data_IF_898138149451
#
_entry.id   IF_898138149451
#
_cell.length_a   1.000
_cell.length_b   1.000
_cell.length_c   1.000
_cell.angle_alpha   90.00
_cell.angle_beta   90.00
_cell.angle_gamma   90.00
#
_symmetry.space_group_name_H-M   'P 1'
#
loop_
_entity.id
_entity.type
_entity.pdbx_description
1 polymer ?
#
# COMPACT_ATOMS: atom_id res chain seq x y z
N UNK A 1 26.62 32.47 38.47
CA UNK A 1 25.38 31.41 39.30
C UNK A 1 24.12 31.76 38.49
N UNK A 2 23.93 33.03 38.41
CA UNK A 2 22.31 33.35 37.83
C UNK A 2 22.73 33.52 36.48
N UNK A 3 23.21 33.71 35.69
CA UNK A 3 23.87 33.49 34.08
C UNK A 3 24.22 32.61 33.58
N UNK A 4 24.18 31.31 34.24
CA UNK A 4 24.49 29.95 33.78
C UNK A 4 23.03 29.31 33.70
N UNK A 5 22.57 29.16 34.83
CA UNK A 5 20.72 28.84 34.59
C UNK A 5 20.06 29.57 33.87
N UNK A 6 20.42 30.65 33.52
CA UNK A 6 19.55 31.11 32.29
C UNK A 6 19.93 30.66 30.94
N UNK A 7 21.07 30.31 30.53
CA UNK A 7 21.78 29.69 29.43
C UNK A 7 20.97 28.04 29.21
N UNK A 8 21.22 27.64 30.44
CA UNK A 8 20.83 25.95 30.35
C UNK A 8 19.30 25.99 30.67
N UNK A 9 18.37 26.90 30.79
CA UNK A 9 17.03 26.78 30.29
C UNK A 9 16.53 27.42 28.74
N UNK A 10 17.68 28.21 28.25
CA UNK A 10 17.10 28.19 26.65
C UNK A 10 17.34 27.51 25.80
N UNK A 11 18.63 26.73 26.44
CA UNK A 11 19.44 25.38 25.59
C UNK A 11 18.32 24.24 25.71
N UNK A 12 17.53 24.03 26.95
CA UNK A 12 16.31 22.96 27.28
C UNK A 12 14.87 23.36 26.76
N UNK A 13 14.81 24.72 26.10
CA UNK A 13 13.27 25.14 25.11
C UNK A 13 13.48 24.84 23.87
N UNK A 14 14.76 24.84 23.34
CA UNK A 14 14.70 24.66 22.01
C UNK A 14 14.47 23.20 20.92
N UNK A 15 14.21 21.58 22.34
CA UNK A 15 13.72 20.49 22.15
C UNK A 15 12.73 20.02 22.45
N UNK A 16 11.09 20.84 22.00
CA UNK A 16 10.15 20.96 21.92
C UNK A 16 9.94 21.30 20.47
N UNK A 17 10.70 20.63 19.71
CA UNK A 17 10.08 20.53 18.55
C UNK A 17 8.51 19.22 18.52
N UNK A 18 7.30 20.43 17.87
CA UNK A 18 6.26 20.01 17.84
C UNK A 18 6.52 18.93 16.86
N UNK A 19 7.01 17.79 16.80
CA UNK A 19 6.73 16.66 15.66
C UNK A 19 5.03 16.54 15.90
N UNK A 20 4.33 17.22 15.11
CA UNK A 20 3.44 17.46 14.61
C UNK A 20 2.87 15.92 14.63
N UNK A 21 2.27 15.32 15.46
CA UNK A 21 1.46 14.04 15.32
C UNK A 21 1.21 13.25 14.36
N UNK A 22 2.32 12.25 13.38
CA UNK A 22 2.80 11.81 12.33
C UNK A 22 0.85 11.20 12.34
N UNK A 23 0.58 11.66 11.08
CA UNK A 23 -1.36 10.87 10.90
C UNK A 23 -0.79 9.60 10.69
N UNK A 24 -1.60 8.39 11.99
CA UNK A 24 -0.89 7.30 11.44
C UNK A 24 -1.79 7.05 10.16
N UNK A 25 -1.22 5.64 9.70
CA UNK A 25 -1.34 5.28 8.69
C UNK A 25 -3.31 4.49 9.10
N UNK A 26 -3.68 4.50 7.41
CA UNK A 26 -4.46 4.12 7.64
C UNK A 26 -4.99 2.20 6.96
N UNK A 27 -5.49 1.78 7.75
CA UNK A 27 -5.69 -0.01 7.55
C UNK A 27 -7.13 -0.38 7.31
N UNK A 28 -6.96 -1.47 6.22
CA UNK A 28 -8.44 -2.41 6.01
C UNK A 28 -8.04 -3.95 6.44
N UNK A 29 -9.17 -4.43 7.20
CA UNK A 29 -8.86 -5.90 7.32
C UNK A 29 -10.19 -6.01 6.20
N UNK A 30 -9.07 -7.46 5.41
CA UNK A 30 -9.85 -8.51 4.88
C UNK A 30 -9.55 -9.88 4.67
N UNK A 31 -10.48 -10.65 4.37
CA UNK A 31 -10.09 -12.00 4.19
C UNK A 31 -8.89 -12.57 3.04
N UNK A 32 -8.07 -13.42 3.93
CA UNK A 32 -6.88 -13.83 2.93
C UNK A 32 -7.41 -14.56 1.52
N UNK A 33 -6.66 -14.57 0.30
CA UNK A 33 -7.57 -15.16 -0.80
C UNK A 33 -6.94 -16.26 -0.49
N UNK A 34 -6.08 -17.13 0.47
CA UNK A 34 -6.33 -18.53 0.47
C UNK A 34 -8.12 -19.13 1.62
N UNK A 35 -8.06 -18.24 2.47
CA UNK A 35 -9.48 -18.14 2.93
C UNK A 35 -10.40 -18.35 1.92
N UNK A 36 -10.74 -17.13 1.04
CA UNK A 36 -12.02 -17.29 0.07
C UNK A 36 -11.57 -18.63 -0.75
N UNK A 37 -10.42 -19.01 -0.91
CA UNK A 37 -10.97 -20.22 -2.19
C UNK A 37 -11.26 -21.26 -1.22
N UNK A 38 -10.67 -21.44 0.01
CA UNK A 38 -11.21 -22.87 0.64
C UNK A 38 -12.47 -22.52 0.56
N UNK A 39 -13.38 -21.48 1.32
CA UNK A 39 -14.56 -21.30 1.42
C UNK A 39 -15.54 -21.22 0.42
N UNK A 40 -14.93 -21.41 -0.78
CA UNK A 40 -15.75 -21.11 -1.98
C UNK A 40 -15.91 -19.46 -2.68
N UNK A 41 -15.66 -18.60 -1.75
CA UNK A 41 -16.12 -16.65 -2.31
C UNK A 41 -14.62 -16.70 -3.44
N UNK A 42 -15.12 -17.07 -4.22
CA UNK A 42 -14.42 -16.54 -5.50
C UNK A 42 -15.43 -16.30 -6.81
N UNK A 43 -14.63 -15.81 -7.71
CA UNK A 43 -15.16 -15.15 -8.96
C UNK A 43 -14.30 -15.52 -10.40
N UNK A 44 -14.72 -15.90 -11.52
CA UNK A 44 -13.89 -15.30 -12.22
C UNK A 44 -13.72 -14.76 -13.18
N UNK A 45 -12.71 -14.10 -13.35
CA UNK A 45 -12.06 -12.70 -13.99
C UNK A 45 -11.60 -12.94 -15.28
N UNK A 46 -11.89 -12.45 -16.27
CA UNK A 46 -11.16 -12.62 -17.33
C UNK A 46 -10.28 -11.10 -17.54
N UNK A 47 -8.83 -11.74 -18.06
CA UNK A 47 -8.06 -10.52 -18.07
C UNK A 47 -7.31 -10.57 -19.36
N UNK A 48 -8.06 -9.90 -20.14
CA UNK A 48 -7.39 -9.96 -21.75
C UNK A 48 -7.22 -11.42 -22.32
N UNK A 49 -8.48 -12.22 -22.00
CA UNK A 49 -8.04 -13.58 -22.67
C UNK A 49 -7.76 -14.48 -21.78
N UNK A 50 -7.31 -14.34 -20.74
CA UNK A 50 -6.90 -15.17 -19.43
C UNK A 50 -8.36 -15.45 -18.84
N UNK A 51 -8.55 -16.06 -18.24
CA UNK A 51 -9.48 -16.55 -17.17
C UNK A 51 -8.69 -16.70 -16.15
N UNK A 52 -8.98 -15.85 -15.17
CA UNK A 52 -8.33 -16.02 -13.79
C UNK A 52 -9.39 -15.84 -12.51
N UNK A 53 -9.27 -16.80 -11.71
CA UNK A 53 -9.93 -16.70 -10.56
C UNK A 53 -9.59 -15.75 -9.05
N UNK A 54 -10.23 -14.71 -8.84
CA UNK A 54 -9.86 -13.78 -8.09
C UNK A 54 -11.09 -13.87 -6.63
N UNK A 55 -10.63 -13.43 -5.53
CA UNK A 55 -11.97 -13.22 -4.10
C UNK A 55 -12.99 -12.77 -4.77
N UNK A 56 -13.67 -13.47 -4.44
CA UNK A 56 -15.56 -12.57 -4.51
C UNK A 56 -15.56 -12.31 -2.58
N UNK A 57 -14.82 -10.81 -2.47
CA UNK A 57 -14.99 -10.55 -0.74
C UNK A 57 -16.49 -9.84 -0.82
N UNK A 58 -17.15 -9.72 -1.13
CA UNK A 58 -18.79 -9.27 -1.48
C UNK A 58 -19.95 -10.50 -0.69
N UNK A 59 -19.46 -11.19 -1.87
CA UNK A 59 -19.82 -13.33 -1.45
C UNK A 59 -19.77 -13.30 -0.45
N UNK A 60 -18.46 -13.32 0.38
CA UNK A 60 -17.83 -13.65 1.71
C UNK A 60 -18.74 -12.78 2.89
N UNK A 61 -18.32 -11.43 2.69
CA UNK A 61 -19.25 -10.61 3.88
C UNK A 61 -20.71 -11.00 3.90
N UNK A 62 -21.40 -11.16 2.85
CA UNK A 62 -22.61 -11.27 2.80
C UNK A 62 -23.39 -12.87 3.54
N UNK A 63 -22.08 -13.83 3.12
CA UNK A 63 -22.74 -15.12 3.14
C UNK A 63 -22.13 -15.20 4.67
N UNK A 64 -20.98 -15.12 5.70
CA UNK A 64 -20.01 -15.45 6.53
C UNK A 64 -19.85 -14.91 7.69
N UNK A 65 -21.29 -14.88 8.40
CA UNK A 65 -21.46 -14.05 9.81
C UNK A 65 -19.62 -14.47 10.65
N UNK A 66 -19.09 -15.25 10.39
CA UNK A 66 -18.03 -15.48 11.22
C UNK A 66 -17.09 -14.68 11.11
N UNK A 67 -16.64 -14.58 9.58
CA UNK A 67 -16.06 -13.34 8.65
C UNK A 67 -16.28 -11.74 9.17
N UNK A 68 -17.54 -11.52 9.28
CA UNK A 68 -17.87 -10.56 9.53
C UNK A 68 -17.58 -9.68 10.98
N UNK A 69 -17.86 -10.86 11.83
CA UNK A 69 -17.31 -11.07 13.50
C UNK A 69 -15.97 -10.53 13.62
N UNK A 70 -14.94 -11.29 13.03
CA UNK A 70 -13.77 -11.66 12.98
C UNK A 70 -13.14 -10.20 12.46
N UNK A 71 -13.43 -9.66 11.12
CA UNK A 71 -13.20 -8.26 11.01
C UNK A 71 -13.69 -7.23 11.30
N UNK A 72 -14.57 -7.27 12.19
CA UNK A 72 -14.98 -6.38 12.92
C UNK A 72 -14.76 -6.46 14.35
N UNK A 73 -14.12 -7.46 15.18
CA UNK A 73 -13.16 -7.56 16.30
C UNK A 73 -11.78 -7.23 15.87
N UNK A 74 -10.94 -7.20 14.91
CA UNK A 74 -9.54 -6.81 14.52
C UNK A 74 -9.85 -5.26 14.59
N UNK A 75 -10.69 -4.90 13.71
CA UNK A 75 -11.25 -3.74 13.15
C UNK A 75 -11.53 -2.53 14.89
N UNK A 76 -12.32 -3.13 15.87
CA UNK A 76 -12.43 -2.97 17.27
C UNK A 76 -10.95 -2.00 18.04
N UNK A 77 -10.47 -3.81 17.69
CA UNK A 77 -8.59 -3.58 18.46
C UNK A 77 -7.81 -2.73 18.36
N UNK A 78 -7.66 -2.56 16.76
CA UNK A 78 -6.99 -1.85 16.07
C UNK A 78 -7.47 0.09 16.08
N UNK A 79 -8.34 -0.05 16.82
CA UNK A 79 -8.90 1.24 16.52
C UNK A 79 -8.57 1.81 18.15
N UNK A 80 -8.48 0.88 18.96
CA UNK A 80 -8.59 0.86 20.42
C UNK A 80 -7.03 1.81 20.67
N UNK A 81 -6.32 0.92 19.55
CA UNK A 81 -4.48 1.53 19.48
C UNK A 81 -4.30 2.50 18.21
N UNK A 82 -5.53 3.75 18.18
CA UNK A 82 -5.51 4.72 17.29
C UNK A 82 -5.14 4.31 15.90
N UNK A 83 -5.28 3.57 15.39
CA UNK A 83 -5.12 3.12 14.09
C UNK A 83 -6.52 3.51 13.40
N UNK A 84 -6.65 4.49 12.51
CA UNK A 84 -8.03 5.04 11.32
C UNK A 84 -7.88 3.83 10.54
N UNK A 85 -9.17 3.17 10.68
CA UNK A 85 -9.87 1.53 10.06
C UNK A 85 -10.92 3.01 8.73
N UNK A 86 -10.56 2.03 7.88
CA UNK A 86 -11.58 1.95 6.54
C UNK A 86 -12.09 1.01 6.33
N UNK A 87 -13.53 0.95 6.76
CA UNK A 87 -14.19 -0.26 6.97
C UNK A 87 -14.25 -1.03 5.01
N UNK A 88 -14.23 -2.04 5.23
CA UNK A 88 -14.28 -3.15 4.09
C UNK A 88 -15.58 -2.91 3.25
N UNK A 89 -16.77 -3.22 3.84
CA UNK A 89 -17.64 -3.53 3.41
C UNK A 89 -18.13 -1.82 3.21
N UNK A 90 -18.46 -0.91 3.39
CA UNK A 90 -18.12 0.41 3.11
C UNK A 90 -17.54 0.81 1.98
N UNK A 91 -16.44 0.43 2.00
CA UNK A 91 -15.38 0.29 0.76
C UNK A 91 -16.15 -0.34 -0.83
N UNK A 92 -16.85 -1.26 -0.54
CA UNK A 92 -17.13 -2.61 -1.33
C UNK A 92 -18.76 -1.39 -1.92
N UNK A 93 -19.27 -1.09 -1.12
CA UNK A 93 -20.38 -0.47 -1.39
C UNK A 93 -20.37 0.77 -2.04
N UNK A 94 -19.54 1.38 -1.58
CA UNK A 94 -18.95 2.77 -2.39
C UNK A 94 -18.20 2.71 -3.49
N UNK A 95 -17.47 1.60 -3.72
CA UNK A 95 -17.12 1.53 -5.43
C UNK A 95 -18.71 0.48 -5.80
N UNK A 96 -19.22 0.04 -5.61
CA UNK A 96 -20.90 -0.10 -6.13
C UNK A 96 -21.67 1.21 -6.83
N UNK A 97 -21.58 2.21 -5.84
CA UNK A 97 -22.11 3.23 -6.07
C UNK A 97 -21.64 3.94 -7.35
N UNK A 98 -20.92 3.81 -6.74
CA UNK A 98 -19.76 4.62 -8.17
C UNK A 98 -19.60 4.45 -9.36
N UNK A 99 -19.42 2.34 -9.58
CA UNK A 99 -19.72 2.09 -10.77
C UNK A 99 -20.75 2.35 -11.38
N UNK A 100 -21.71 1.84 -10.80
CA UNK A 100 -23.46 2.35 -11.09
C UNK A 100 -23.79 4.17 -11.55
N UNK A 101 -23.05 4.79 -10.86
CA UNK A 101 -22.81 6.10 -11.06
C UNK A 101 -22.65 6.81 -12.24
N UNK A 102 -21.20 5.68 -12.45
CA UNK A 102 -20.22 5.83 -13.81
C UNK A 102 -21.08 5.35 -15.00
N UNK A 103 -21.49 4.11 -14.67
CA UNK A 103 -22.71 3.31 -16.07
C UNK A 103 -23.85 4.32 -15.88
N UNK A 104 -24.04 4.92 -15.36
CA UNK A 104 -25.37 6.24 -15.73
C UNK A 104 -24.84 7.48 -16.41
N UNK A 105 -24.07 7.67 -15.96
CA UNK A 105 -23.51 9.43 -16.50
C UNK A 105 -22.31 8.93 -17.81
N UNK A 106 -22.20 7.63 -18.18
CA UNK A 106 -21.02 7.61 -19.63
C UNK A 106 -22.40 6.98 -20.50
N UNK A 107 -23.44 8.26 -21.06
CA UNK A 107 -23.86 7.43 -22.30
C UNK A 107 -23.13 7.95 -23.44
N UNK A 108 -22.32 6.79 -23.94
CA UNK A 108 -22.13 7.00 -25.44
C UNK A 108 -20.83 7.90 -25.79
N UNK A 109 -19.46 7.70 -25.18
CA UNK A 109 -17.90 7.98 -26.13
C UNK A 109 -16.87 7.41 -25.36
N UNK A 110 -16.32 6.26 -26.09
CA UNK A 110 -14.91 6.10 -26.24
C UNK A 110 -15.05 5.01 -24.84
N UNK A 111 -15.20 3.51 -25.68
CA UNK A 111 -15.63 2.04 -24.92
C UNK A 111 -14.12 1.56 -24.52
N UNK A 112 -13.22 2.90 -24.05
CA UNK A 112 -11.95 2.43 -23.51
C UNK A 112 -12.04 2.51 -21.77
N UNK A 113 -12.57 1.17 -21.21
CA UNK A 113 -12.26 0.82 -19.57
C UNK A 113 -11.04 0.60 -20.01
N UNK A 114 -9.90 1.39 -18.90
CA UNK A 114 -8.94 0.90 -18.35
C UNK A 114 -9.36 -0.39 -17.60
N UNK A 115 -8.85 -1.58 -18.12
CA UNK A 115 -9.19 -2.46 -17.20
C UNK A 115 -8.04 -2.78 -16.32
N UNK A 116 -8.67 -2.44 -14.78
CA UNK A 116 -8.45 -2.42 -13.40
C UNK A 116 -9.18 -3.92 -13.00
N UNK A 117 -8.16 -4.47 -12.22
CA UNK A 117 -8.72 -5.52 -11.43
C UNK A 117 -9.93 -5.37 -10.81
N UNK A 118 -10.49 -5.65 -9.88
CA UNK A 118 -11.53 -5.15 -9.17
C UNK A 118 -10.83 -5.73 -7.73
N UNK A 119 -9.36 -6.18 -7.55
CA UNK A 119 -9.01 -5.90 -6.51
C UNK A 119 -8.11 -4.52 -6.36
N UNK A 120 -7.74 -4.59 -7.67
CA UNK A 120 -6.83 -2.99 -7.80
C UNK A 120 -7.90 -1.79 -7.57
N UNK A 121 -9.20 -2.10 -8.15
CA UNK A 121 -10.19 -0.94 -8.18
C UNK A 121 -10.33 -0.54 -6.54
N UNK A 122 -10.30 -2.35 -5.52
CA UNK A 122 -10.95 -1.53 -4.53
C UNK A 122 -9.78 -1.00 -3.72
N UNK A 123 -8.45 -1.25 -3.82
CA UNK A 123 -6.93 -1.06 -2.84
C UNK A 123 -7.35 0.18 -3.91
N UNK A 124 -7.11 0.92 -4.89
CA UNK A 124 -7.18 2.41 -4.72
C UNK A 124 -8.46 2.96 -4.81
N UNK A 125 -9.21 2.46 -4.46
CA UNK A 125 -10.82 3.67 -4.00
C UNK A 125 -10.70 3.28 -2.59
N UNK A 126 -10.26 2.47 -1.77
CA UNK A 126 -9.77 2.22 -0.31
C UNK A 126 -8.57 3.12 -0.03
N UNK A 127 -7.94 3.46 -0.43
CA UNK A 127 -6.80 3.99 -0.05
C UNK A 127 -6.29 3.34 1.30
N UNK A 128 -6.33 2.59 1.76
CA UNK A 128 -5.24 2.23 2.66
C UNK A 128 -4.04 1.92 2.82
N UNK A 129 -3.34 2.24 3.90
CA UNK A 129 -2.00 2.41 3.83
C UNK A 129 -1.70 1.20 4.27
N UNK A 130 -2.36 0.47 4.96
CA UNK A 130 -1.77 -1.06 5.46
C UNK A 130 -3.30 -2.38 5.04
N UNK A 131 -3.01 -3.05 4.52
CA UNK A 131 -3.92 -4.16 4.46
C UNK A 131 -3.44 -5.42 5.32
N UNK A 132 -4.79 -5.65 6.31
CA UNK A 132 -4.62 -6.88 7.67
C UNK A 132 -5.21 -7.54 6.62
N UNK A 133 -4.53 -8.88 6.34
CA UNK A 133 -4.97 -10.05 5.85
C UNK A 133 -5.20 -10.82 7.31
N UNK A 134 -6.15 -11.79 6.93
CA UNK A 134 -6.91 -12.87 8.55
C UNK A 134 -7.25 -13.33 7.43
N UNK A 135 -6.32 -14.94 8.10
CA UNK A 135 -7.05 -16.48 7.91
C UNK A 135 -7.16 -17.46 8.82
N UNK A 136 -7.95 -18.31 9.13
CA UNK A 136 -7.91 -19.18 9.83
C UNK A 136 -8.61 -20.51 9.47
N UNK A 137 -8.31 -21.76 10.03
CA UNK A 137 -8.57 -23.18 10.17
C UNK A 137 -9.09 -23.87 11.60
N UNK A 138 -10.10 -24.16 11.46
CA UNK A 138 -10.92 -25.06 12.72
C UNK A 138 -10.61 -26.74 12.56
N UNK A 139 -9.55 -26.26 13.60
CA UNK A 139 -8.96 -27.98 13.40
C UNK A 139 -9.87 -28.75 14.28
N UNK A 140 -10.32 -29.82 14.12
CA UNK A 140 -10.97 -31.47 14.72
C UNK A 140 -9.95 -32.06 15.71
N UNK A 141 -10.15 -32.23 16.82
CA UNK A 141 -9.75 -33.37 17.49
C UNK A 141 -10.64 -34.06 18.15
N UNK A 142 -11.24 -35.18 17.41
CA UNK A 142 -12.69 -36.23 18.66
C UNK A 142 -13.50 -34.19 18.75
N UNK A 143 -13.92 -34.60 20.05
CA UNK A 143 -15.18 -33.59 20.00
C UNK A 143 -14.59 -32.57 20.97
N UNK A 144 -13.31 -32.30 20.62
CA UNK A 144 -12.80 -30.86 20.97
C UNK A 144 -11.92 -29.75 19.82
N UNK A 145 -11.98 -28.62 19.57
CA UNK A 145 -12.24 -28.02 18.42
C UNK A 145 -11.18 -26.82 19.15
N UNK A 146 -10.37 -26.74 17.95
CA UNK A 146 -9.49 -25.45 18.47
C UNK A 146 -9.35 -24.22 16.73
N UNK A 147 -8.57 -22.91 17.00
CA UNK A 147 -8.77 -22.63 15.81
C UNK A 147 -7.34 -22.11 15.71
N UNK A 148 -6.50 -22.52 14.58
CA UNK A 148 -4.78 -21.93 13.83
C UNK A 148 -5.71 -20.91 13.38
N UNK A 149 -4.85 -19.54 13.61
CA UNK A 149 -5.28 -18.10 12.79
C UNK A 149 -3.55 -17.33 12.52
N UNK A 150 -3.77 -16.94 11.18
CA UNK A 150 -2.90 -16.27 10.89
C UNK A 150 -3.16 -14.68 10.55
N UNK A 151 -2.34 -13.34 11.44
CA UNK A 151 -2.85 -12.18 10.56
C UNK A 151 -1.42 -11.89 9.66
N UNK A 152 -1.59 -10.97 8.69
CA UNK A 152 -0.55 -9.94 8.06
C UNK A 152 -1.00 -8.51 7.72
N UNK A 153 -0.28 -8.10 7.93
CA UNK A 153 0.02 -6.56 7.99
C UNK A 153 0.76 -6.16 6.57
N UNK A 154 0.31 -6.13 5.25
CA UNK A 154 0.83 -6.03 4.26
C UNK A 154 0.69 -4.22 3.59
N UNK A 155 1.83 -3.70 3.64
CA UNK A 155 2.08 -2.21 2.81
C UNK A 155 1.25 -2.30 1.77
N UNK A 156 0.51 -1.67 1.32
CA UNK A 156 -0.14 -1.59 0.04
C UNK A 156 1.04 -0.55 -0.75
N UNK A 157 1.82 -0.10 -0.74
CA UNK A 157 2.92 0.63 -1.73
C UNK A 157 3.72 -0.19 -1.87
N UNK A 158 4.37 -1.30 -1.54
CA UNK A 158 5.06 -2.28 -1.20
C UNK A 158 4.22 -3.65 -1.68
N UNK A 159 3.47 -3.98 -1.39
CA UNK A 159 2.53 -5.56 -1.13
C UNK A 159 3.73 -6.04 0.29
N UNK A 160 4.55 -5.47 0.75
CA UNK A 160 5.63 -5.89 1.37
C UNK A 160 4.62 -6.61 2.89
N UNK A 161 5.60 -7.58 2.96
CA UNK A 161 4.49 -7.85 4.75
C UNK A 161 5.80 -7.16 5.83
N UNK A 162 4.71 -6.26 6.60
CA UNK A 162 5.33 -5.52 7.36
C UNK A 162 5.02 -5.63 8.92
N UNK A 163 4.18 -6.84 9.46
CA UNK A 163 3.70 -7.50 10.43
C UNK A 163 2.86 -8.56 10.15
N UNK A 164 3.30 -10.03 10.82
CA UNK A 164 2.74 -10.90 11.19
C UNK A 164 2.61 -11.59 12.54
N UNK A 165 1.66 -12.16 12.46
CA UNK A 165 1.31 -13.20 13.58
C UNK A 165 0.51 -14.44 13.41
N UNK A 166 0.72 -15.94 14.34
CA UNK A 166 0.33 -16.78 13.87
C UNK A 166 0.00 -17.72 15.11
N UNK A 167 -1.29 -17.88 15.47
CA UNK A 167 -1.57 -19.01 16.89
C UNK A 167 -2.64 -19.73 16.89
N UNK A 168 -2.13 -20.92 17.77
CA UNK A 168 -3.27 -21.81 17.35
C UNK A 168 -4.49 -21.34 18.59
N UNK A 169 -5.68 -21.38 19.09
CA UNK A 169 -6.31 -21.17 20.26
C UNK A 169 -6.18 -22.08 21.09
N UNK A 170 -6.68 -22.40 22.25
CA UNK A 170 -6.48 -23.91 22.92
C UNK A 170 -8.11 -24.01 22.84
N UNK A 171 -7.97 -25.59 22.81
CA UNK A 171 -8.98 -26.68 22.30
C UNK A 171 -9.78 -26.15 23.72
N UNK A 172 -11.28 -26.51 23.08
CA UNK A 172 -12.36 -26.33 23.49
C UNK A 172 -13.69 -27.30 22.99
N UNK A 173 -14.32 -27.80 23.92
CA UNK A 173 -15.31 -28.50 23.57
C UNK A 173 -17.08 -28.03 23.15
N UNK A 174 -17.07 -26.73 23.82
CA UNK A 174 -18.28 -26.37 24.63
C UNK A 174 -18.45 -24.38 24.09
N UNK A 175 -16.83 -23.94 23.32
CA UNK A 175 -16.90 -22.82 22.66
C UNK A 175 -17.31 -23.09 21.33
N UNK A 176 -18.36 -21.72 21.50
CA UNK A 176 -18.21 -21.52 19.83
C UNK A 176 -17.10 -21.14 19.07
N UNK A 177 -17.21 -21.76 17.40
CA UNK A 177 -15.90 -21.27 16.52
C UNK A 177 -16.15 -19.67 16.94
N UNK A 178 -16.72 -18.94 17.03
CA UNK A 178 -16.86 -17.46 16.97
C UNK A 178 -15.99 -17.01 18.14
N UNK A 179 -15.95 -17.57 19.42
CA UNK A 179 -15.58 -17.47 20.76
C UNK A 179 -14.25 -17.41 20.49
N UNK A 180 -13.92 -18.96 20.31
CA UNK A 180 -12.44 -19.65 19.97
C UNK A 180 -11.38 -18.55 19.02
N UNK A 181 -12.27 -17.58 18.11
CA UNK A 181 -11.80 -16.41 16.96
C UNK A 181 -11.29 -15.40 17.73
N UNK A 182 -12.46 -15.19 18.41
CA UNK A 182 -11.67 -13.74 19.30
C UNK A 182 -10.85 -14.02 20.68
N UNK A 183 -11.26 -14.88 21.07
CA UNK A 183 -9.92 -15.26 21.92
C UNK A 183 -8.31 -15.29 21.67
N UNK A 184 -8.52 -16.49 20.34
CA UNK A 184 -7.26 -16.55 19.82
C UNK A 184 -6.56 -14.74 18.98
N UNK A 185 -7.52 -13.96 18.18
CA UNK A 185 -7.05 -12.74 17.85
C UNK A 185 -6.51 -11.85 19.17
N UNK A 186 -7.35 -11.60 20.12
CA UNK A 186 -6.95 -10.77 21.22
C UNK A 186 -5.16 -11.29 21.55
N UNK A 187 -4.85 -12.38 21.97
CA UNK A 187 -3.94 -12.80 22.45
C UNK A 187 -2.71 -12.28 21.64
N UNK A 188 -3.02 -12.40 20.60
CA UNK A 188 -1.24 -11.93 19.72
C UNK A 188 -1.69 -10.65 19.26
N UNK A 189 -2.42 -9.91 19.13
CA UNK A 189 -3.07 -8.81 18.97
C UNK A 189 -2.02 -7.39 19.47
N UNK A 190 -1.54 -7.77 20.27
CA UNK A 190 -0.52 -6.71 21.16
C UNK A 190 1.11 -6.74 20.39
N UNK A 191 1.42 -8.17 20.10
CA UNK A 191 2.40 -8.57 19.23
C UNK A 191 2.75 -8.10 17.87
N UNK A 192 0.90 -7.84 17.13
CA UNK A 192 0.97 -7.61 15.73
C UNK A 192 1.34 -6.03 15.64
N UNK A 193 0.43 -5.16 16.53
CA UNK A 193 0.57 -3.93 16.80
C UNK A 193 1.82 -3.30 17.27
N UNK A 194 2.71 -4.14 17.87
CA UNK A 194 3.76 -3.43 17.84
C UNK A 194 4.73 -3.83 16.66
N UNK A 195 4.22 -4.72 15.92
CA UNK A 195 5.49 -4.70 14.56
C UNK A 195 5.12 -3.51 13.76
N UNK A 196 3.50 -3.44 13.70
CA UNK A 196 3.12 -2.52 13.05
C UNK A 196 3.74 -0.86 13.10
N UNK A 197 3.66 -0.89 14.19
CA UNK A 197 3.93 0.56 15.35
C UNK A 197 5.73 0.50 14.54
N UNK A 198 6.20 -0.01 14.70
CA UNK A 198 8.29 -0.26 14.46
C UNK A 198 7.95 0.18 12.77
N UNK A 199 7.00 -0.30 12.10
CA UNK A 199 7.18 -0.03 10.23
C UNK A 199 6.12 1.44 10.82
N UNK A 200 5.69 1.55 11.18
CA UNK A 200 5.62 3.25 11.16
C UNK A 200 6.53 4.34 11.69
N UNK A 201 7.26 4.00 12.54
CA UNK A 201 8.36 4.65 13.09
C UNK A 201 9.44 5.24 11.60
N UNK A 202 10.07 3.43 11.09
CA UNK A 202 10.18 3.53 10.31
C UNK A 202 10.05 4.43 9.07
N UNK A 203 8.97 4.43 8.18
CA UNK A 203 7.90 5.67 7.50
C UNK A 203 7.75 6.69 7.54
N UNK A 204 7.55 7.02 8.91
CA UNK A 204 8.47 8.50 9.54
C UNK A 204 9.55 9.04 9.44
N UNK A 205 10.24 8.06 9.65
CA UNK A 205 11.99 8.76 9.63
C UNK A 205 12.71 8.75 8.44
N UNK A 206 12.05 7.46 7.78
CA UNK A 206 13.23 7.27 6.46
C UNK A 206 12.26 7.50 4.82
N UNK A 207 10.87 8.08 5.42
CA UNK A 207 9.90 8.09 4.26
C UNK A 207 9.41 6.75 3.74
N UNK A 208 8.36 6.88 2.96
CA UNK A 208 7.66 5.87 2.00
C UNK A 208 8.63 5.07 0.77
N UNK A 209 8.36 3.49 1.25
CA UNK A 209 9.29 3.05 0.13
C UNK A 209 8.31 3.00 -0.92
N UNK A 210 8.90 3.14 -2.30
CA UNK A 210 7.87 2.89 -3.85
C UNK A 210 9.01 2.64 -4.87
N UNK A 211 8.34 2.06 -5.92
CA UNK A 211 9.29 1.45 -7.05
C UNK A 211 8.51 2.64 -8.19
N UNK A 212 9.96 2.77 -9.04
CA UNK A 212 10.02 3.80 -10.23
C UNK A 212 10.52 2.93 -11.17
N UNK A 213 9.69 3.25 -12.47
CA UNK A 213 10.20 1.98 -13.94
C UNK A 213 10.50 3.19 -14.91
N UNK A 214 11.28 3.34 -15.00
CA UNK A 214 11.47 4.17 -16.76
C UNK A 214 11.62 3.64 -18.18
N UNK A 215 11.33 3.68 -18.49
CA UNK A 215 10.98 3.24 -20.08
C UNK A 215 11.12 4.24 -21.22
N UNK A 216 11.64 3.67 -22.05
CA UNK A 216 11.80 4.46 -23.65
C UNK A 216 11.15 3.75 -24.20
N UNK A 217 10.20 4.20 -24.57
CA UNK A 217 9.52 4.24 -26.35
C UNK A 217 10.03 4.32 -27.70
N UNK A 218 10.39 2.94 -28.09
CA UNK A 218 10.81 3.14 -29.53
C UNK A 218 9.73 4.36 -30.26
N UNK A 219 9.89 5.42 -30.53
CA UNK A 219 9.03 5.94 -31.58
C UNK A 219 10.12 6.56 -32.30
N UNK A 220 10.96 5.86 -33.06
CA UNK A 220 11.92 6.28 -33.78
C UNK A 220 12.36 7.41 -33.94
N UNK A 221 12.40 8.06 -32.89
CA UNK A 221 13.68 9.28 -32.39
C UNK A 221 14.97 8.70 -32.77
N UNK A 222 15.44 7.69 -31.66
CA UNK A 222 16.85 7.20 -31.78
C UNK A 222 17.18 7.71 -30.53
N UNK A 223 16.61 8.12 -29.56
CA UNK A 223 16.70 8.65 -28.29
C UNK A 223 16.52 7.43 -27.20
N UNK A 224 17.44 7.32 -26.61
CA UNK A 224 17.45 6.08 -25.32
C UNK A 224 18.21 6.82 -24.19
N UNK A 225 18.03 5.93 -22.95
CA UNK A 225 18.44 5.96 -21.75
C UNK A 225 20.71 6.57 -22.12
N UNK A 226 20.58 5.93 -23.29
CA UNK A 226 22.67 6.14 -23.33
C UNK A 226 22.68 7.72 -23.67
N UNK A 227 21.14 7.81 -24.30
CA UNK A 227 21.65 9.71 -25.29
C UNK A 227 21.82 10.89 -24.59
N UNK A 228 23.04 11.18 -24.64
CA UNK A 228 23.60 12.33 -24.08
C UNK A 228 22.66 13.69 -23.88
N UNK A 229 22.55 14.38 -23.14
CA UNK A 229 22.17 15.83 -22.46
C UNK A 229 22.80 16.53 -21.65
N UNK A 230 23.14 17.78 -22.67
CA UNK A 230 23.80 18.92 -21.47
C UNK A 230 24.99 18.08 -21.24
N UNK A 231 25.76 17.13 -21.28
CA UNK A 231 27.32 16.54 -20.87
C UNK A 231 27.25 15.05 -20.20
N UNK A 232 25.50 14.58 -19.86
CA UNK A 232 25.58 13.68 -19.07
C UNK A 232 24.83 12.67 -19.50
N UNK A 233 24.57 11.84 -19.40
CA UNK A 233 23.96 10.46 -20.32
C UNK A 233 21.95 10.43 -19.43
N UNK A 234 21.33 10.32 -20.33
CA UNK A 234 20.14 10.15 -19.49
C UNK A 234 20.05 9.51 -18.35
N UNK A 235 20.58 8.18 -18.14
CA UNK A 235 20.38 7.38 -17.14
C UNK A 235 21.54 7.90 -16.04
N UNK A 236 22.30 8.59 -15.81
CA UNK A 236 22.66 9.40 -14.75
C UNK A 236 22.15 10.74 -14.89
N UNK A 237 21.85 11.39 -15.61
CA UNK A 237 20.64 12.75 -14.93
C UNK A 237 19.32 12.15 -14.40
N UNK A 238 19.03 10.96 -14.31
CA UNK A 238 17.43 10.42 -14.16
C UNK A 238 17.90 10.02 -12.88
N UNK A 239 19.11 8.91 -12.45
CA UNK A 239 19.78 8.33 -11.26
C UNK A 239 20.22 9.53 -10.06
N UNK A 240 20.72 10.36 -10.61
CA UNK A 240 21.18 11.97 -9.80
C UNK A 240 19.81 12.42 -9.14
N UNK A 241 18.83 12.47 -10.07
CA UNK A 241 17.64 13.11 -9.57
C UNK A 241 16.96 12.29 -8.71
N UNK A 242 16.51 11.32 -8.72
CA UNK A 242 16.32 9.72 -7.78
C UNK A 242 16.94 9.99 -6.18
N UNK A 243 18.99 10.05 -6.60
CA UNK A 243 19.28 10.33 -5.43
C UNK A 243 18.69 11.65 -4.78
N UNK A 244 18.92 13.12 -5.08
CA UNK A 244 18.70 13.96 -4.37
C UNK A 244 17.16 13.87 -4.54
N UNK A 245 16.17 13.56 -4.86
CA UNK A 245 14.98 13.17 -3.83
C UNK A 245 14.57 12.43 -3.16
N UNK A 246 14.89 11.67 -2.95
CA UNK A 246 14.97 10.28 -2.28
C UNK A 246 15.10 10.41 -0.49
N UNK A 247 15.03 10.58 1.11
CA UNK A 247 15.32 10.46 1.94
C UNK A 247 16.91 9.68 2.48
N UNK A 248 17.77 10.53 2.69
CA UNK A 248 19.23 9.72 2.67
C UNK A 248 19.41 9.31 1.15
N UNK A 249 19.24 9.56 0.03
CA UNK A 249 19.77 8.78 -1.18
C UNK A 249 19.51 7.73 -1.13
N UNK A 250 18.51 6.86 -0.26
CA UNK A 250 18.24 5.54 -0.40
C UNK A 250 17.02 5.24 -1.68
N UNK A 251 18.11 4.33 -2.45
CA UNK A 251 17.10 3.88 -3.46
C UNK A 251 18.35 2.49 -3.71
N UNK A 252 17.16 1.91 -4.46
CA UNK A 252 18.38 0.30 -5.17
C UNK A 252 17.77 0.79 -7.12
N UNK A 253 19.02 0.90 -7.61
CA UNK A 253 18.47 0.45 -9.18
C UNK A 253 18.80 -0.80 -9.41
N UNK A 254 18.11 -1.50 -9.44
CA UNK A 254 17.68 -3.03 -10.05
C UNK A 254 18.04 -3.90 -10.97
N UNK A 255 17.84 -3.05 -12.07
CA UNK A 255 17.88 -3.16 -13.70
C UNK A 255 18.19 -1.70 -14.21
N UNK A 256 19.14 -1.97 -15.52
CA UNK A 256 19.39 -0.70 -16.33
C UNK A 256 20.01 -1.38 -17.67
N UNK A 257 18.90 -1.00 -18.58
CA UNK A 257 19.57 -0.69 -20.12
C UNK A 257 19.18 0.25 -20.74
N UNK A 258 19.75 0.74 -21.84
CA UNK A 258 19.42 1.20 -22.97
C UNK A 258 18.15 1.93 -22.92
N UNK A 259 16.99 1.21 -22.77
CA UNK A 259 15.40 1.41 -22.94
C UNK A 259 14.51 1.41 -21.56
N UNK A 260 15.24 0.96 -20.31
CA UNK A 260 14.53 0.65 -19.29
C UNK A 260 15.32 0.74 -18.14
N UNK A 261 14.85 1.48 -16.99
CA UNK A 261 15.49 1.40 -15.81
C UNK A 261 14.64 1.22 -14.31
N UNK A 262 14.98 0.13 -13.87
CA UNK A 262 14.14 -0.11 -12.62
C UNK A 262 14.66 0.08 -11.17
N UNK A 263 14.02 1.71 -10.11
CA UNK A 263 14.46 1.53 -9.45
C UNK A 263 13.37 0.90 -8.02
N UNK A 264 13.78 0.21 -7.30
CA UNK A 264 13.16 -0.27 -6.14
C UNK A 264 13.65 0.29 -5.26
N UNK A 265 12.60 -0.18 -3.73
CA UNK A 265 13.13 0.71 -2.17
C UNK A 265 13.51 1.96 -2.04
N UNK A 266 12.99 3.08 -3.19
CA UNK A 266 12.89 4.19 -3.19
C UNK A 266 12.54 4.91 -2.14
N UNK A 267 13.18 5.30 -1.39
CA UNK A 267 12.33 6.64 -0.27
C UNK A 267 11.80 7.54 -0.32
N UNK A 268 11.15 7.65 -0.70
CA UNK A 268 10.29 9.51 -0.36
C UNK A 268 10.02 9.77 0.69
N UNK A 269 9.84 10.77 0.65
CA UNK A 269 9.24 11.51 1.98
C UNK A 269 7.86 11.78 1.93
N UNK A 270 7.06 11.66 3.31
CA UNK A 270 5.73 11.40 3.18
C UNK A 270 5.09 12.98 3.16
N UNK A 271 5.31 14.06 3.04
CA UNK A 271 5.45 15.36 2.81
C UNK A 271 6.19 16.08 1.81
N UNK A 272 6.10 16.81 0.82
CA UNK A 272 6.17 18.29 0.28
C UNK A 272 6.65 18.92 1.02
N UNK A 273 8.04 20.00 0.73
CA UNK A 273 8.17 21.29 1.34
C UNK A 273 7.02 21.83 2.11
N UNK A 274 5.64 22.02 0.96
CA UNK A 274 4.87 23.16 1.36
C UNK A 274 3.80 22.51 2.18
N UNK A 275 4.15 20.82 2.82
CA UNK A 275 2.97 20.54 3.61
C UNK A 275 2.08 19.82 3.29
N UNK A 276 2.11 18.95 1.91
CA UNK A 276 1.38 18.53 1.11
C UNK A 276 1.62 16.99 0.95
N UNK A 277 0.71 16.02 1.73
CA UNK A 277 1.03 14.80 1.23
C UNK A 277 1.61 14.49 -0.24
N UNK A 278 3.03 13.65 -0.34
CA UNK A 278 3.68 13.04 -1.47
C UNK A 278 3.06 11.49 -1.49
N UNK A 279 3.03 11.28 -3.13
CA UNK A 279 2.38 10.10 -3.67
C UNK A 279 3.47 9.45 -4.65
N UNK A 280 3.46 8.44 -4.43
CA UNK A 280 4.01 7.77 -5.95
C UNK A 280 3.93 8.78 -7.06
N UNK A 281 2.88 8.94 -7.66
CA UNK A 281 2.35 9.45 -8.95
C UNK A 281 2.87 11.01 -8.90
N UNK A 282 2.38 11.60 -8.20
CA UNK A 282 3.42 12.91 -7.79
C UNK A 282 4.89 13.11 -7.93
N UNK A 283 5.36 11.73 -7.23
CA UNK A 283 7.33 11.79 -7.02
C UNK A 283 7.78 11.30 -8.74
N UNK A 284 6.86 10.39 -9.68
CA UNK A 284 7.40 10.64 -10.64
C UNK A 284 7.09 11.43 -11.66
N UNK A 285 5.68 12.42 -11.26
CA UNK A 285 5.78 13.28 -12.54
C UNK A 285 6.43 14.66 -11.90
N UNK A 286 7.30 14.67 -10.64
CA UNK A 286 8.38 15.46 -10.93
C UNK A 286 9.49 15.18 -11.57
N UNK A 287 9.87 14.17 -11.75
CA UNK A 287 10.50 13.57 -12.51
C UNK A 287 10.41 13.76 -13.92
N UNK A 288 9.25 13.75 -14.73
CA UNK A 288 8.52 13.85 -15.77
C UNK A 288 8.75 14.87 -16.02
N UNK A 289 8.49 16.25 -15.24
CA UNK A 289 8.90 17.78 -15.23
C UNK A 289 10.00 18.01 -15.21
N UNK A 290 11.08 17.42 -14.84
CA UNK A 290 12.19 17.65 -14.51
C UNK A 290 13.04 16.82 -15.52
N UNK A 291 12.79 15.93 -16.67
CA UNK A 291 13.08 16.12 -17.75
C UNK A 291 12.87 16.24 -19.26
N UNK A 292 11.77 17.10 -19.47
CA UNK A 292 10.71 17.88 -19.51
C UNK A 292 12.18 19.12 -20.10
N UNK A 293 12.15 19.82 -18.35
CA UNK A 293 13.06 21.14 -18.66
C UNK A 293 14.57 20.89 -19.06
N UNK A 294 15.17 19.81 -18.47
CA UNK A 294 16.59 19.37 -19.15
C UNK A 294 16.66 18.96 -20.03
N UNK A 295 16.12 17.99 -20.61
CA UNK A 295 16.43 17.24 -21.80
C UNK A 295 15.04 17.80 -22.61
N UNK A 296 14.14 18.50 -22.56
CA UNK A 296 12.66 18.78 -23.98
C UNK A 296 12.18 17.26 -23.91
N UNK A 297 12.44 16.41 -23.26
CA UNK A 297 11.35 15.26 -23.53
C UNK A 297 10.56 15.44 -23.04
N UNK A 298 9.44 13.99 -24.23
CA UNK A 298 8.23 14.20 -23.93
C UNK A 298 8.17 12.64 -22.80
N UNK A 299 7.05 12.54 -22.13
CA UNK A 299 6.82 11.71 -21.07
C UNK A 299 5.32 11.68 -20.43
N UNK A 300 5.14 9.81 -20.44
CA UNK A 300 3.96 9.87 -19.60
C UNK A 300 4.10 9.54 -18.33
N UNK A 301 3.48 9.66 -17.67
CA UNK A 301 3.58 9.17 -15.76
C UNK A 301 2.14 8.44 -15.82
N UNK A 302 2.34 6.61 -15.57
CA UNK A 302 1.47 6.03 -15.31
C UNK A 302 1.44 5.36 -14.00
N UNK A 303 0.48 5.05 -13.54
CA UNK A 303 0.96 4.42 -11.93
C UNK A 303 0.00 2.84 -12.25
N UNK A 304 1.09 1.94 -11.52
CA UNK A 304 0.03 0.30 -11.32
C UNK A 304 0.16 0.26 -9.56
N UNK A 305 -1.17 0.37 -9.38
CA UNK A 305 -1.53 0.91 -7.79
C UNK A 305 -1.24 1.90 -6.99
N UNK A 306 -0.87 1.69 -5.75
CA UNK A 306 -0.56 3.22 -4.87
C UNK A 306 1.10 3.39 -5.12
N UNK A 307 1.85 2.15 -4.74
CA UNK A 307 3.45 2.51 -4.50
C UNK A 307 4.25 1.96 -6.07
N UNK A 308 3.83 1.79 -7.04
CA UNK A 308 4.59 1.73 -8.47
C UNK A 308 4.10 2.84 -9.22
N UNK A 309 5.66 3.57 -10.02
CA UNK A 309 5.24 4.97 -11.19
C UNK A 309 5.73 4.24 -12.22
N UNK A 310 5.44 4.16 -13.60
CA UNK A 310 5.57 3.70 -14.86
C UNK A 310 5.82 5.44 -15.18
N UNK A 311 7.11 5.91 -15.79
CA UNK A 311 7.33 6.73 -16.57
C UNK A 311 7.84 6.52 -18.10
N UNK A 312 7.29 6.32 -19.02
CA UNK A 312 7.18 6.53 -20.39
C UNK A 312 8.00 7.81 -21.41
N UNK A 313 9.27 7.52 -21.46
CA UNK A 313 9.59 8.71 -22.56
C UNK A 313 9.42 8.28 -24.18
N UNK A 314 8.94 9.25 -24.68
CA UNK A 314 9.00 9.16 -26.11
C UNK A 314 7.33 9.23 -26.55
N UNK A 315 6.04 8.62 -25.47
CA UNK A 315 5.09 8.70 -25.12
C UNK A 315 4.42 10.06 -24.78
N UNK A 316 3.23 10.42 -25.12
CA UNK A 316 2.18 11.59 -25.08
C UNK A 316 0.94 11.26 -23.88
#
# INVERSE_FOLDING_TARGET
MKKLYAILFLVALIHTGVYGQAKKPTIMVVPANVWCTHNGYTQKYNNQGTITEIPDYKKALDNDLNLVNVITKIGELMAEKDFPLKDMASSIRSIEQSSAEHEMTTSSTSGASLAESPLDRLMNRAKADILIEVVWNINTMGPKRSVTYTLRGLDAYTNKQVAATQGTGEPSMAAEVAVLLEEAVVDKMDAFVSQLQKHFDDLMANGREVALEVRVFDNGSGVNLESEFGGAELQEIIEDWVAQNTVAHRFSLTDATENMMLFEQVRIPLYRENGMARDTRSFANDLRKYLNQKANLTCKVMTKGLGKAELVIGEK
#
